data_IF_810590965931
#
_entry.id   IF_810590965931
#
_cell.length_a   1.000
_cell.length_b   1.000
_cell.length_c   1.000
_cell.angle_alpha   90.00
_cell.angle_beta   90.00
_cell.angle_gamma   90.00
#
_symmetry.space_group_name_H-M   'P 1'
#
loop_
_entity.id
_entity.type
_entity.pdbx_description
1 polymer ?
#
# COMPACT_ATOMS: atom_id res chain seq x y z
N UNK A 1 38.50 -44.14 -3.75
CA UNK A 1 39.48 -43.10 -5.09
C UNK A 1 38.05 -42.41 -5.98
N UNK A 2 37.60 -41.20 -5.24
CA UNK A 2 36.85 -40.47 -5.91
C UNK A 2 35.33 -40.96 -5.86
N UNK A 3 34.50 -40.48 -5.00
CA UNK A 3 34.11 -39.17 -4.58
C UNK A 3 32.75 -38.67 -5.96
N UNK A 4 31.99 -38.14 -5.76
CA UNK A 4 31.58 -37.41 -6.71
C UNK A 4 30.00 -36.93 -6.62
N UNK A 5 30.01 -35.65 -5.83
CA UNK A 5 28.87 -35.01 -5.85
C UNK A 5 27.68 -34.80 -4.92
N UNK A 6 27.73 -34.30 -3.29
CA UNK A 6 26.33 -34.05 -2.80
C UNK A 6 26.04 -32.84 -3.41
N UNK A 7 24.43 -32.74 -3.66
CA UNK A 7 23.69 -32.02 -4.02
C UNK A 7 23.40 -30.78 -2.97
N UNK A 8 24.42 -29.82 -2.90
CA UNK A 8 24.34 -28.42 -2.39
C UNK A 8 23.10 -27.89 -1.96
N UNK A 9 22.39 -27.86 -0.94
CA UNK A 9 21.09 -27.90 -0.56
C UNK A 9 20.91 -25.97 -1.16
N UNK A 10 20.29 -25.47 -1.15
CA UNK A 10 20.61 -23.33 -1.33
C UNK A 10 20.06 -23.23 -0.01
N UNK A 11 21.07 -22.13 0.41
CA UNK A 11 20.92 -21.55 1.68
C UNK A 11 19.80 -20.80 1.74
N UNK A 12 19.25 -20.59 3.25
CA UNK A 12 17.98 -19.58 2.89
C UNK A 12 18.78 -18.24 2.78
N UNK A 13 18.40 -17.44 1.80
CA UNK A 13 18.37 -16.04 1.28
C UNK A 13 17.49 -14.70 2.28
N UNK A 14 18.82 -14.16 3.29
CA UNK A 14 17.91 -13.50 3.76
C UNK A 14 17.90 -12.07 2.92
N UNK A 15 16.38 -12.43 3.02
CA UNK A 15 16.27 -10.79 2.55
C UNK A 15 15.79 -10.04 3.45
N UNK A 16 17.14 -8.86 3.36
CA UNK A 16 17.11 -7.49 4.13
C UNK A 16 15.77 -6.53 3.64
N UNK A 17 14.78 -6.88 4.74
CA UNK A 17 13.63 -5.84 4.51
C UNK A 17 13.93 -4.11 4.55
N UNK A 18 14.44 -4.29 2.97
CA UNK A 18 14.30 -3.04 2.53
C UNK A 18 13.13 -2.02 3.21
N UNK A 19 13.27 -1.35 4.42
CA UNK A 19 11.91 -0.91 4.70
C UNK A 19 10.98 -0.43 3.41
N UNK A 20 9.86 -0.38 3.76
CA UNK A 20 9.48 0.08 2.61
C UNK A 20 9.20 1.60 2.68
N UNK A 21 8.93 2.69 1.51
CA UNK A 21 8.43 3.85 1.42
C UNK A 21 7.62 4.22 2.30
N UNK A 22 6.32 3.07 2.90
CA UNK A 22 5.60 3.58 3.52
C UNK A 22 5.96 3.46 4.68
N UNK A 23 7.12 2.63 5.32
CA UNK A 23 7.60 2.68 7.22
C UNK A 23 8.57 4.04 7.05
N UNK A 24 8.83 5.12 5.72
CA UNK A 24 9.22 6.01 6.30
C UNK A 24 8.77 7.42 5.84
N UNK A 25 7.40 7.12 5.45
CA UNK A 25 6.92 8.08 5.07
C UNK A 25 5.50 8.01 6.30
N UNK A 26 4.80 7.74 6.27
CA UNK A 26 3.85 6.88 6.72
C UNK A 26 3.56 7.69 8.37
N UNK A 27 4.94 7.46 9.27
CA UNK A 27 4.87 7.88 10.50
C UNK A 27 5.11 9.47 11.12
N UNK A 28 5.90 9.72 10.12
CA UNK A 28 6.12 11.70 9.60
C UNK A 28 4.76 11.85 9.52
N UNK A 29 4.48 12.41 8.14
CA UNK A 29 2.60 12.31 8.41
C UNK A 29 1.67 12.46 9.48
N UNK A 30 1.78 11.10 10.20
CA UNK A 30 1.50 11.07 11.40
C UNK A 30 1.75 11.86 12.45
N UNK A 31 2.63 11.87 12.73
CA UNK A 31 3.28 12.50 13.86
C UNK A 31 3.09 14.61 13.48
N UNK A 32 3.81 15.16 12.19
CA UNK A 32 2.73 16.14 11.81
C UNK A 32 1.48 16.18 12.21
N UNK A 33 0.39 15.20 11.66
CA UNK A 33 -1.30 15.16 12.36
C UNK A 33 -1.43 15.39 13.85
N UNK A 34 -0.68 14.72 14.96
CA UNK A 34 -0.28 14.82 16.12
C UNK A 34 -0.17 16.22 16.67
N UNK A 35 0.94 16.48 15.90
CA UNK A 35 1.34 18.00 16.33
C UNK A 35 0.52 18.97 16.12
N UNK A 36 -0.16 18.99 14.88
CA UNK A 36 -0.96 20.44 14.39
C UNK A 36 -2.19 20.18 15.45
N UNK A 37 -2.74 18.53 15.58
CA UNK A 37 -3.91 18.44 16.27
C UNK A 37 -4.22 19.02 17.74
N UNK A 38 -2.82 18.87 18.33
CA UNK A 38 -2.47 19.34 19.47
C UNK A 38 -2.62 21.11 19.85
N UNK A 39 -1.66 21.87 19.01
CA UNK A 39 -1.67 22.86 18.68
C UNK A 39 -3.01 23.79 18.51
N UNK A 40 -4.58 23.17 18.50
CA UNK A 40 -5.88 23.86 18.24
C UNK A 40 -6.03 24.32 16.67
N UNK A 41 -4.41 24.39 16.40
CA UNK A 41 -5.01 25.23 14.76
C UNK A 41 -5.85 24.96 13.99
N UNK A 42 -7.32 25.19 13.23
CA UNK A 42 -8.11 24.58 12.45
C UNK A 42 -7.61 24.57 11.04
N UNK A 43 -5.82 24.78 10.81
CA UNK A 43 -5.07 24.54 9.62
C UNK A 43 -5.59 23.28 9.43
N UNK A 44 -6.43 23.11 8.54
CA UNK A 44 -6.43 22.10 7.40
C UNK A 44 -5.26 21.79 7.12
N UNK A 45 -4.29 20.68 7.48
CA UNK A 45 -3.16 19.71 7.32
C UNK A 45 -3.40 19.37 5.54
N UNK A 46 -3.52 19.95 4.62
CA UNK A 46 -3.36 19.65 3.48
C UNK A 46 -2.08 18.43 3.17
N UNK A 47 -2.53 17.43 3.64
CA UNK A 47 -1.71 15.87 3.59
C UNK A 47 -0.91 16.12 2.14
N UNK A 48 0.56 16.10 2.30
CA UNK A 48 1.60 15.92 0.69
C UNK A 48 0.59 14.60 -0.34
N UNK A 49 0.00 15.56 -1.76
CA UNK A 49 -0.07 14.66 -2.78
C UNK A 49 0.97 13.81 -3.03
N UNK A 50 0.94 12.66 -3.09
CA UNK A 50 1.86 12.11 -4.01
C UNK A 50 1.70 11.31 -5.55
N UNK A 51 1.97 11.83 -6.20
CA UNK A 51 1.26 11.24 -7.95
C UNK A 51 2.56 10.27 -8.08
N UNK A 52 2.18 9.31 -8.70
CA UNK A 52 3.13 8.48 -9.55
C UNK A 52 3.16 8.29 -10.63
N UNK A 53 3.99 8.86 -11.79
CA UNK A 53 4.18 8.92 -13.12
C UNK A 53 5.58 7.80 -13.38
N UNK A 54 5.70 7.82 -14.52
CA UNK A 54 6.07 6.39 -15.29
C UNK A 54 6.21 5.30 -16.65
N UNK A 55 6.81 5.43 -17.04
CA UNK A 55 6.78 4.43 -18.18
C UNK A 55 5.73 3.51 -18.24
N UNK A 56 5.32 2.70 -18.88
CA UNK A 56 4.61 1.47 -18.52
C UNK A 56 5.53 0.34 -18.30
N UNK A 57 5.14 -0.26 -17.15
CA UNK A 57 5.86 -1.53 -16.64
C UNK A 57 6.90 -0.77 -15.48
N UNK A 58 7.15 0.36 -15.47
CA UNK A 58 7.91 0.89 -14.49
C UNK A 58 7.71 0.78 -13.02
N UNK A 59 6.80 -0.33 -12.68
CA UNK A 59 6.95 -0.49 -11.05
C UNK A 59 5.64 0.41 -10.49
N UNK A 60 4.76 1.15 -10.99
CA UNK A 60 3.83 2.77 -10.73
C UNK A 60 2.83 1.98 -9.66
N UNK A 61 2.18 0.64 -10.02
CA UNK A 61 0.92 0.63 -9.50
C UNK A 61 1.82 -0.60 -8.21
N UNK A 62 2.79 -1.40 -8.22
CA UNK A 62 3.56 -2.03 -7.14
C UNK A 62 4.07 -0.90 -6.21
N UNK A 63 4.42 0.48 -6.56
CA UNK A 63 4.89 1.30 -5.42
C UNK A 63 3.80 1.85 -4.98
N UNK A 64 2.79 1.92 -5.50
CA UNK A 64 1.11 2.39 -4.65
C UNK A 64 1.23 1.28 -3.67
N UNK A 65 1.30 -0.76 -4.24
CA UNK A 65 0.21 -1.58 -3.79
C UNK A 65 1.96 -1.48 -2.23
N UNK A 66 3.25 -1.28 -2.49
CA UNK A 66 3.93 -1.09 -1.03
C UNK A 66 3.64 0.29 -0.53
N UNK A 67 3.05 1.25 -0.41
CA UNK A 67 2.33 2.03 0.40
C UNK A 67 1.22 1.63 0.89
N UNK A 68 0.75 0.90 0.50
CA UNK A 68 -0.51 -0.07 1.04
C UNK A 68 -0.63 -1.38 1.77
N UNK A 69 0.64 -1.74 1.75
CA UNK A 69 1.01 -3.26 1.99
C UNK A 69 0.05 -4.37 1.52
N UNK A 70 -0.85 -4.46 0.66
CA UNK A 70 -2.22 -4.85 -0.19
C UNK A 70 -1.96 -4.87 -1.59
N UNK A 71 -1.83 -5.99 -2.49
CA UNK A 71 -2.25 -6.25 -3.93
C UNK A 71 -4.16 -5.41 -3.91
N UNK A 72 -3.75 -4.32 -4.46
CA UNK A 72 -5.18 -4.16 -4.79
C UNK A 72 -5.65 -3.16 -6.16
N UNK A 73 -4.09 -3.30 -6.88
CA UNK A 73 -4.29 -2.52 -8.37
C UNK A 73 -4.04 -3.94 -9.28
N UNK A 74 -5.01 -3.41 -10.73
CA UNK A 74 -5.03 -4.00 -11.12
C UNK A 74 -3.49 -4.67 -11.78
N UNK A 75 -3.60 -6.22 -11.99
CA UNK A 75 -2.04 -7.20 -12.95
C UNK A 75 -2.41 -7.47 -14.10
N UNK A 76 -1.42 -7.34 -15.17
CA UNK A 76 -1.59 -7.77 -16.36
C UNK A 76 -0.47 -7.07 -17.01
N UNK A 77 -0.45 -7.86 -18.41
CA UNK A 77 0.15 -7.88 -19.46
C UNK A 77 0.14 -6.58 -20.50
N UNK A 78 -1.23 -5.72 -20.44
CA UNK A 78 -2.13 -4.63 -20.80
C UNK A 78 -1.28 -3.12 -19.66
N UNK A 79 -2.02 -2.10 -20.34
CA UNK A 79 -2.33 -1.06 -19.17
C UNK A 79 -3.03 -1.34 -18.52
N UNK A 80 -2.65 -1.10 -17.11
CA UNK A 80 -2.78 -2.08 -16.14
C UNK A 80 -3.42 -0.61 -15.41
N UNK A 81 -3.63 1.09 -16.07
CA UNK A 81 -4.20 1.75 -15.31
C UNK A 81 -4.77 2.67 -16.30
N UNK A 82 -5.75 2.51 -17.24
CA UNK A 82 -6.51 3.39 -18.09
C UNK A 82 -7.07 4.66 -17.57
N UNK A 83 -7.38 5.04 -16.69
CA UNK A 83 -7.96 6.08 -15.45
C UNK A 83 -7.00 6.79 -14.40
N UNK A 84 -7.07 7.87 -14.40
CA UNK A 84 -6.40 8.52 -13.40
C UNK A 84 -7.17 7.84 -11.70
N UNK A 85 -6.27 6.96 -11.04
CA UNK A 85 -6.96 6.77 -9.73
C UNK A 85 -6.56 7.63 -8.41
N UNK A 86 -7.44 8.18 -8.12
CA UNK A 86 -6.77 9.09 -6.81
C UNK A 86 -7.09 7.86 -5.37
N UNK A 87 -5.93 7.75 -4.70
CA UNK A 87 -6.18 6.84 -3.59
C UNK A 87 -5.68 7.93 -2.19
N UNK A 88 -7.00 7.58 -1.63
CA UNK A 88 -7.07 8.53 -0.02
C UNK A 88 -6.59 7.46 0.62
N UNK A 89 -5.51 7.64 1.57
CA UNK A 89 -5.67 6.78 2.44
C UNK A 89 -5.64 7.38 3.77
N UNK A 90 -6.78 7.05 4.85
CA UNK A 90 -7.19 7.36 5.75
C UNK A 90 -6.74 6.56 6.99
N UNK A 91 -6.12 7.00 8.07
CA UNK A 91 -6.07 6.41 9.15
C UNK A 91 -6.73 5.76 10.23
N UNK A 92 -7.48 4.83 10.53
CA UNK A 92 -8.54 4.49 11.58
C UNK A 92 -7.26 4.14 12.64
N UNK A 93 -7.91 4.94 13.92
CA UNK A 93 -7.34 4.13 14.72
C UNK A 93 -7.23 2.88 15.23
N UNK A 94 -6.64 1.48 15.25
CA UNK A 94 -6.81 0.27 15.57
C UNK A 94 -7.85 -0.05 17.09
N UNK A 95 -8.68 -0.93 16.81
CA UNK A 95 -9.24 -1.48 17.94
C UNK A 95 -8.07 -2.42 18.69
N UNK A 96 -7.96 -2.48 20.15
CA UNK A 96 -7.20 -3.16 20.81
C UNK A 96 -7.06 -5.00 20.65
N UNK A 97 -7.84 -5.49 20.01
CA UNK A 97 -8.16 -6.48 19.36
C UNK A 97 -7.70 -6.27 17.40
N UNK A 98 -6.71 -6.61 17.05
CA UNK A 98 -6.69 -6.72 15.07
C UNK A 98 -7.51 -8.11 15.23
N UNK A 99 -8.42 -7.92 14.48
CA UNK A 99 -10.08 -8.58 13.84
C UNK A 99 -9.39 -8.43 12.26
N UNK A 100 -9.87 -9.50 11.62
CA UNK A 100 -9.83 -9.58 9.95
C UNK A 100 -11.09 -8.36 10.41
N UNK A 101 -10.85 -7.66 9.33
CA UNK A 101 -12.07 -6.61 8.48
C UNK A 101 -11.58 -5.50 9.53
N UNK A 102 -10.82 -5.20 9.88
CA UNK A 102 -10.09 -3.81 10.53
C UNK A 102 -9.95 -2.80 9.73
N UNK A 103 -9.29 -3.22 8.10
CA UNK A 103 -9.13 -2.45 6.64
C UNK A 103 -10.08 -2.74 5.80
N UNK A 104 -10.22 -1.46 5.35
CA UNK A 104 -11.30 -1.41 4.19
C UNK A 104 -11.08 -0.33 2.92
N UNK A 105 -11.72 -0.79 1.81
CA UNK A 105 -11.76 0.45 0.99
C UNK A 105 -13.45 0.71 0.46
N UNK A 106 -13.59 2.00 0.11
CA UNK A 106 -14.60 2.24 -0.08
C UNK A 106 -14.62 3.29 -1.57
N UNK A 107 -15.50 3.23 -2.75
CA UNK A 107 -15.41 4.00 -3.76
C UNK A 107 -16.33 5.08 -4.16
N UNK A 108 -16.59 6.18 -4.42
CA UNK A 108 -16.86 7.01 -4.60
C UNK A 108 -18.40 6.84 -5.19
N UNK A 109 -18.14 5.86 -6.41
CA UNK A 109 -19.41 5.90 -7.02
C UNK A 109 -20.32 4.81 -6.38
N UNK A 110 -19.99 4.27 -5.01
CA UNK A 110 -20.94 2.98 -4.13
C UNK A 110 -20.94 3.66 -3.09
N UNK A 111 -21.15 4.80 -2.74
CA UNK A 111 -21.30 5.15 -1.66
C UNK A 111 -21.81 4.35 -0.65
N UNK A 112 -21.32 4.11 0.44
CA UNK A 112 -21.78 3.03 2.33
C UNK A 112 -21.53 1.91 1.85
N UNK A 113 -20.86 1.56 0.66
CA UNK A 113 -20.24 0.12 0.22
C UNK A 113 -18.90 -0.10 0.80
N UNK A 114 -18.74 -1.01 1.83
CA UNK A 114 -17.17 -1.20 2.18
C UNK A 114 -17.17 -2.45 1.73
N UNK A 115 -15.45 -2.34 1.67
CA UNK A 115 -14.80 -3.66 0.44
C UNK A 115 -13.48 -4.06 1.47
N UNK A 116 -13.60 -5.26 2.00
CA UNK A 116 -12.96 -5.79 3.14
C UNK A 116 -11.97 -7.06 2.55
N UNK A 117 -12.35 -7.43 1.19
CA UNK A 117 -11.83 -8.44 0.15
C UNK A 117 -10.89 -7.10 -0.57
N UNK A 118 -9.41 -7.18 -0.61
CA UNK A 118 -8.96 -6.25 -1.74
C UNK A 118 -8.97 -7.06 -3.31
N UNK A 119 -9.41 -8.47 -3.56
CA UNK A 119 -9.47 -8.60 -5.06
C UNK A 119 -10.79 -8.56 -5.40
N UNK A 120 -12.01 -8.07 -4.58
CA UNK A 120 -12.93 -6.87 -4.64
C UNK A 120 -12.72 -5.76 -5.29
N UNK A 121 -12.10 -5.25 -4.77
CA UNK A 121 -11.56 -3.87 -4.92
C UNK A 121 -10.31 -3.41 -5.97
N UNK A 122 -9.61 -5.01 -6.17
CA UNK A 122 -9.42 -4.94 -7.35
C UNK A 122 -10.08 -5.18 -9.23
N UNK A 123 -11.21 -5.93 -9.02
CA UNK A 123 -12.09 -6.22 -9.63
C UNK A 123 -12.71 -4.86 -9.84
N UNK A 124 -13.29 -3.88 -9.17
CA UNK A 124 -14.19 -2.59 -9.30
C UNK A 124 -12.94 -1.87 -10.03
N UNK A 125 -11.81 -2.13 -9.94
CA UNK A 125 -11.03 -0.86 -10.45
C UNK A 125 -10.72 -1.17 -12.21
N UNK A 126 -11.08 -2.38 -12.02
CA UNK A 126 -10.50 -3.18 -13.70
C UNK A 126 -11.87 -2.22 -14.69
#
# INVERSE_FOLDING_TARGET
MGDFGEAEKPAPSSNAAVGSIGQSVIPIVNKLQDIFSQLGSSSTIELPQVSVVGSQSSGKSSVLEALVGRDFLPRGTDICTRRPLVLQLVHTPRPAKQTEGSEWGEFLHLPGKRFFDFSAIRREIQ
#
